data_IF_151026338528
#
_entry.id   IF_151026338528
#
_cell.length_a   1.000
_cell.length_b   1.000
_cell.length_c   1.000
_cell.angle_alpha   90.00
_cell.angle_beta   90.00
_cell.angle_gamma   90.00
#
_symmetry.space_group_name_H-M   'P 1'
#
loop_
_entity.id
_entity.type
_entity.pdbx_description
1 polymer ?
#
# COMPACT_ATOMS: atom_id res chain seq x y z
N UNK A 1 27.41 5.07 23.91
CA UNK A 1 26.61 6.10 23.11
C UNK A 1 25.25 5.51 23.27
N UNK A 2 24.00 6.39 23.74
CA UNK A 2 22.49 5.76 24.39
C UNK A 2 22.01 6.62 23.19
N UNK A 3 20.88 5.45 22.04
CA UNK A 3 20.36 5.33 21.26
C UNK A 3 18.90 6.27 21.89
N UNK A 4 18.09 6.00 21.06
CA UNK A 4 16.73 6.92 21.64
C UNK A 4 15.97 5.48 21.71
N UNK A 5 14.90 5.82 23.01
CA UNK A 5 14.12 4.58 23.99
C UNK A 5 13.09 4.15 23.21
N UNK A 6 12.56 4.72 22.06
CA UNK A 6 11.78 4.30 21.04
C UNK A 6 12.06 3.26 19.81
N UNK A 7 13.60 3.38 19.68
CA UNK A 7 14.81 1.71 18.93
C UNK A 7 13.75 1.05 19.62
N UNK A 8 13.64 0.53 20.79
CA UNK A 8 13.49 -0.77 22.00
C UNK A 8 12.25 -1.26 21.22
N UNK A 9 11.36 -0.63 20.86
CA UNK A 9 10.06 -0.82 20.36
C UNK A 9 10.05 -1.81 19.22
N UNK A 10 11.09 -1.30 18.17
CA UNK A 10 10.81 -1.66 17.21
C UNK A 10 11.62 -3.23 16.87
N UNK A 11 10.95 -4.43 16.52
CA UNK A 11 11.46 -6.01 16.56
C UNK A 11 12.36 -5.76 14.74
N UNK A 12 13.22 -6.44 14.74
CA UNK A 12 14.06 -6.63 13.34
C UNK A 12 12.64 -7.10 12.16
N UNK A 13 13.14 -6.33 11.17
CA UNK A 13 12.54 -6.44 9.78
C UNK A 13 12.42 -8.21 9.41
N UNK A 14 11.57 -8.70 9.98
CA UNK A 14 10.99 -10.36 9.53
C UNK A 14 12.11 -10.45 7.91
N UNK A 15 11.83 -9.65 6.39
CA UNK A 15 12.68 -10.02 5.86
C UNK A 15 13.96 -10.06 6.01
N UNK A 16 14.57 -9.55 6.67
CA UNK A 16 15.85 -9.08 6.95
C UNK A 16 16.61 -10.93 7.64
N UNK A 17 15.37 -11.25 8.74
CA UNK A 17 15.57 -12.82 8.94
C UNK A 17 15.47 -13.51 8.18
N UNK A 18 14.78 -13.66 7.35
CA UNK A 18 14.17 -14.79 6.26
C UNK A 18 15.51 -14.54 4.99
N UNK A 19 15.98 -13.22 4.79
CA UNK A 19 16.87 -12.96 4.13
C UNK A 19 18.55 -13.69 4.57
N UNK A 20 18.96 -13.87 6.00
CA UNK A 20 19.56 -14.51 6.65
C UNK A 20 19.81 -16.28 6.12
N UNK A 21 18.87 -16.56 6.09
CA UNK A 21 17.71 -18.19 6.64
C UNK A 21 18.40 -18.64 5.07
N UNK A 22 17.68 -17.50 4.64
CA UNK A 22 18.00 -18.03 2.63
C UNK A 22 19.23 -18.06 2.52
N UNK A 23 20.05 -17.51 2.84
CA UNK A 23 21.93 -17.06 2.59
C UNK A 23 22.26 -18.26 2.76
N UNK A 24 21.99 -18.55 4.01
CA UNK A 24 22.72 -19.80 4.84
C UNK A 24 22.46 -21.07 3.97
N UNK A 25 21.26 -21.12 3.88
CA UNK A 25 20.43 -22.64 2.81
C UNK A 25 20.99 -22.55 1.54
N UNK A 26 21.46 -21.24 0.45
CA UNK A 26 21.83 -21.38 -0.35
C UNK A 26 23.40 -21.72 0.01
N UNK A 27 24.07 -21.65 0.38
CA UNK A 27 25.52 -21.26 0.66
C UNK A 27 25.62 -23.42 2.18
N UNK A 28 24.57 -23.73 2.06
CA UNK A 28 24.78 -25.31 2.16
C UNK A 28 24.38 -25.85 0.62
N UNK A 29 24.33 -25.18 -0.48
CA UNK A 29 23.58 -25.98 -1.66
C UNK A 29 22.59 -26.47 -1.55
N UNK A 30 21.46 -25.97 -0.74
CA UNK A 30 20.17 -26.16 -1.12
C UNK A 30 19.74 -25.59 -2.50
N UNK A 31 18.68 -26.13 -3.27
CA UNK A 31 17.77 -25.51 -3.79
C UNK A 31 16.57 -24.92 -3.52
N UNK A 32 16.28 -23.34 -2.97
CA UNK A 32 15.34 -23.35 -2.35
C UNK A 32 14.32 -22.24 -2.89
N UNK A 33 13.24 -22.40 -2.98
CA UNK A 33 12.04 -21.92 -4.07
C UNK A 33 11.81 -20.74 -2.71
N UNK A 34 11.45 -19.65 -2.89
CA UNK A 34 11.37 -18.34 -2.20
C UNK A 34 9.85 -18.18 -2.74
N UNK A 35 9.20 -18.54 -1.95
CA UNK A 35 7.28 -18.02 -2.12
C UNK A 35 7.11 -16.75 -0.74
N UNK A 36 8.03 -16.45 -0.08
CA UNK A 36 7.88 -15.82 1.66
C UNK A 36 7.63 -14.30 0.66
N UNK A 37 8.32 -13.36 -0.31
CA UNK A 37 8.69 -12.35 -0.25
C UNK A 37 7.60 -11.66 -1.88
N UNK A 38 7.18 -10.78 -1.70
CA UNK A 38 5.89 -10.46 -2.58
C UNK A 38 6.48 -9.22 -3.64
N UNK A 39 7.59 -9.84 -4.18
CA UNK A 39 8.18 -9.17 -4.86
C UNK A 39 7.93 -9.46 -6.36
N UNK A 40 7.59 -8.68 -7.31
CA UNK A 40 7.09 -8.75 -8.51
C UNK A 40 8.30 -9.02 -9.43
N UNK A 41 8.65 -9.55 -10.38
CA UNK A 41 9.68 -10.81 -11.06
C UNK A 41 9.72 -10.35 -12.44
N UNK A 42 8.55 -9.86 -13.01
CA UNK A 42 8.96 -9.12 -14.11
C UNK A 42 9.23 -7.85 -14.19
N UNK A 43 9.63 -7.51 -15.46
CA UNK A 43 10.44 -6.51 -15.72
C UNK A 43 9.47 -5.24 -16.01
N UNK A 44 9.61 -3.73 -15.63
CA UNK A 44 8.45 -2.34 -15.95
C UNK A 44 8.27 -2.76 -17.54
N UNK A 45 7.01 -2.52 -17.74
CA UNK A 45 6.53 -2.05 -19.29
C UNK A 45 7.77 -1.13 -20.31
N UNK A 46 8.11 -1.50 -21.00
CA UNK A 46 9.16 -1.05 -22.12
C UNK A 46 9.30 0.48 -22.25
N UNK A 47 7.85 1.05 -22.50
CA UNK A 47 7.97 2.46 -22.45
C UNK A 47 8.05 3.49 -21.68
N UNK A 48 8.06 2.56 -20.26
CA UNK A 48 8.16 3.47 -18.65
C UNK A 48 9.72 3.64 -18.42
N UNK A 49 10.49 2.36 -19.26
CA UNK A 49 12.28 2.04 -19.03
C UNK A 49 12.73 3.00 -20.03
N UNK A 50 12.42 2.99 -21.38
CA UNK A 50 12.66 4.05 -22.52
C UNK A 50 12.32 5.60 -21.55
N UNK A 51 11.41 6.09 -21.59
CA UNK A 51 10.57 7.52 -20.90
C UNK A 51 11.93 7.55 -19.63
N UNK A 52 12.46 6.48 -18.95
CA UNK A 52 13.38 6.79 -17.71
C UNK A 52 14.63 7.04 -18.63
N UNK A 53 14.92 6.09 -19.38
CA UNK A 53 16.31 6.70 -20.21
C UNK A 53 16.80 7.72 -20.65
N UNK A 54 15.44 7.61 -21.93
CA UNK A 54 15.58 9.78 -22.69
C UNK A 54 15.54 10.39 -21.16
N UNK A 55 14.83 10.46 -20.00
CA UNK A 55 14.74 12.20 -19.65
C UNK A 55 15.90 12.29 -18.86
N UNK A 56 16.66 10.68 -18.17
CA UNK A 56 18.29 10.57 -17.70
C UNK A 56 19.24 11.54 -19.01
N UNK A 57 19.10 11.77 -19.98
CA UNK A 57 19.98 12.36 -21.23
C UNK A 57 19.95 13.82 -21.12
N UNK A 58 18.84 14.59 -20.73
CA UNK A 58 18.36 15.78 -20.45
C UNK A 58 18.64 16.42 -19.37
N UNK A 59 19.71 17.17 -19.61
CA UNK A 59 20.61 17.95 -18.52
C UNK A 59 19.55 19.09 -17.38
N UNK A 60 18.79 19.07 -18.40
CA UNK A 60 17.71 19.97 -17.34
C UNK A 60 17.30 18.91 -15.77
N UNK A 61 16.74 17.75 -16.15
CA UNK A 61 16.60 17.36 -15.41
C UNK A 61 17.75 16.62 -13.91
N UNK A 62 18.57 17.30 -13.76
CA UNK A 62 19.20 17.10 -12.45
C UNK A 62 19.23 17.65 -11.57
N UNK A 63 18.75 19.06 -11.66
CA UNK A 63 18.54 19.73 -10.34
C UNK A 63 17.13 19.31 -9.00
N UNK A 64 17.99 20.00 -8.25
CA UNK A 64 16.34 19.48 -6.91
C UNK A 64 15.24 19.71 -7.65
N UNK A 65 14.46 18.61 -7.12
CA UNK A 65 12.68 18.92 -7.65
C UNK A 65 12.56 19.65 -6.82
N UNK A 66 11.29 20.29 -7.82
CA UNK A 66 10.21 21.13 -6.73
C UNK A 66 9.08 20.45 -6.66
N UNK A 67 8.51 20.80 -5.70
CA UNK A 67 7.50 20.27 -5.12
C UNK A 67 6.34 20.92 -5.85
N UNK A 68 6.35 21.77 -6.24
CA UNK A 68 5.30 22.57 -7.44
C UNK A 68 5.82 23.05 -8.34
N UNK A 69 6.28 22.08 -8.87
CA UNK A 69 7.06 21.75 -10.49
C UNK A 69 5.55 21.16 -10.89
N UNK A 70 5.45 22.04 -11.87
CA UNK A 70 4.28 21.71 -13.47
C UNK A 70 4.60 20.20 -13.52
N UNK A 71 4.38 19.58 -12.73
CA UNK A 71 5.15 18.47 -12.92
C UNK A 71 3.86 17.32 -14.08
N UNK A 72 3.90 16.91 -15.13
CA UNK A 72 3.46 15.75 -15.84
C UNK A 72 2.88 14.63 -14.91
N UNK A 73 3.77 14.52 -13.95
CA UNK A 73 2.83 13.17 -13.10
C UNK A 73 1.80 13.83 -12.41
N UNK A 74 2.12 14.43 -11.33
CA UNK A 74 0.15 14.78 -10.78
C UNK A 74 -0.72 15.32 -11.20
N UNK A 75 -0.61 15.63 -13.04
CA UNK A 75 -1.56 15.92 -14.22
C UNK A 75 -2.39 14.05 -14.52
N UNK A 76 -1.22 13.56 -14.96
CA UNK A 76 -1.16 12.03 -15.36
C UNK A 76 -1.80 11.32 -14.00
N UNK A 77 -1.75 11.37 -12.47
CA UNK A 77 -2.23 11.27 -11.38
C UNK A 77 -3.42 10.94 -11.42
N UNK A 78 -4.15 12.73 -11.82
CA UNK A 78 -5.32 13.01 -11.68
C UNK A 78 -6.01 12.50 -12.73
N UNK A 79 -5.72 12.52 -13.90
CA UNK A 79 -6.01 12.05 -14.78
C UNK A 79 -5.90 10.22 -14.99
N UNK A 80 -5.46 9.50 -14.34
CA UNK A 80 -5.21 8.58 -14.05
C UNK A 80 -6.42 7.77 -12.81
N UNK A 81 -6.91 8.65 -12.08
CA UNK A 81 -8.12 8.26 -10.89
C UNK A 81 -9.41 8.38 -11.33
N UNK A 82 -9.18 9.59 -12.53
CA UNK A 82 -10.68 9.87 -13.23
C UNK A 82 -10.49 8.77 -14.20
N UNK A 83 -9.91 8.35 -15.06
CA UNK A 83 -10.15 6.75 -16.26
C UNK A 83 -10.45 5.69 -15.27
N UNK A 84 -9.99 5.27 -13.95
CA UNK A 84 -9.81 4.44 -13.31
C UNK A 84 -11.02 4.39 -12.88
N UNK A 85 -11.06 5.40 -12.09
CA UNK A 85 -12.50 5.09 -10.74
C UNK A 85 -13.10 6.35 -11.10
N UNK A 86 -13.10 6.98 -11.90
CA UNK A 86 -14.11 8.28 -12.27
C UNK A 86 -14.01 9.43 -11.19
N UNK A 87 -13.08 9.50 -10.38
CA UNK A 87 -12.71 10.46 -9.34
C UNK A 87 -11.97 11.71 -9.90
N UNK A 88 -12.49 12.94 -9.99
CA UNK A 88 -11.97 14.27 -9.95
C UNK A 88 -10.97 14.58 -9.09
N UNK A 89 -9.29 14.49 -9.30
CA UNK A 89 -8.73 15.31 -8.28
C UNK A 89 -7.81 16.46 -8.65
N UNK A 90 -7.70 17.80 -8.38
CA UNK A 90 -6.88 18.63 -8.23
C UNK A 90 -5.59 18.45 -8.28
N UNK A 91 -4.30 18.14 -9.31
CA UNK A 91 -3.33 17.82 -9.62
C UNK A 91 -2.46 18.50 -8.33
N UNK A 92 -3.07 20.01 -7.95
CA UNK A 92 -2.05 20.90 -7.27
C UNK A 92 -2.09 20.90 -5.68
N UNK A 93 -2.94 20.52 -5.26
CA UNK A 93 -3.78 20.09 -4.02
C UNK A 93 -4.23 19.07 -3.30
N UNK A 94 -4.69 17.83 -4.07
CA UNK A 94 -5.03 16.93 -3.68
C UNK A 94 -3.92 15.75 -4.46
N UNK A 95 -2.98 15.96 -4.84
CA UNK A 95 -2.06 15.10 -5.31
C UNK A 95 -0.57 15.26 -4.79
N UNK A 96 -0.28 14.11 -4.43
CA UNK A 96 1.34 14.22 -3.86
C UNK A 96 2.68 13.18 -3.89
N UNK A 97 3.53 13.35 -4.94
CA UNK A 97 4.48 12.07 -5.16
C UNK A 97 5.13 12.09 -4.24
N UNK A 98 5.45 10.14 -3.96
CA UNK A 98 6.07 9.94 -3.12
C UNK A 98 7.30 9.11 -3.49
N UNK A 99 8.33 8.95 -2.68
CA UNK A 99 9.66 8.07 -2.61
C UNK A 99 8.86 6.73 -2.59
N UNK A 100 8.33 5.91 -3.49
CA UNK A 100 7.24 4.86 -2.79
C UNK A 100 5.84 5.18 -1.90
N UNK A 101 5.10 4.68 -2.15
CA UNK A 101 3.72 4.67 -0.99
C UNK A 101 4.93 4.27 0.26
N UNK A 102 5.65 3.41 0.59
CA UNK A 102 6.15 3.13 1.83
C UNK A 102 6.73 4.84 2.34
N UNK A 103 7.37 5.44 1.78
CA UNK A 103 7.44 7.00 2.22
C UNK A 103 6.67 8.08 2.62
N UNK A 104 5.22 7.84 1.89
CA UNK A 104 4.21 8.74 2.60
C UNK A 104 3.35 7.65 3.76
N UNK A 105 3.43 6.36 3.55
CA UNK A 105 2.98 5.60 4.99
C UNK A 105 3.82 6.01 6.18
N UNK A 106 5.13 6.61 5.82
CA UNK A 106 5.70 6.50 7.35
C UNK A 106 5.43 7.74 7.80
N UNK A 107 5.39 8.97 7.00
CA UNK A 107 5.24 10.66 6.80
C UNK A 107 3.46 10.71 7.72
N UNK A 108 2.34 10.39 7.11
CA UNK A 108 1.55 10.39 7.38
C UNK A 108 0.62 10.23 8.98
N UNK A 109 1.86 9.30 9.65
CA UNK A 109 1.73 9.16 11.21
C UNK A 109 2.18 10.27 11.73
N UNK A 110 3.07 11.09 11.42
CA UNK A 110 3.70 12.41 11.83
C UNK A 110 2.91 13.24 11.52
N UNK A 111 2.50 13.38 10.44
CA UNK A 111 1.41 14.28 10.02
C UNK A 111 -0.28 14.41 10.90
N UNK A 112 -0.43 13.16 11.17
CA UNK A 112 -2.30 13.35 11.78
C UNK A 112 -1.78 12.76 13.63
N UNK A 113 -0.33 12.36 13.92
CA UNK A 113 -0.78 12.33 15.52
C UNK A 113 0.21 13.03 16.29
N UNK A 114 -0.06 13.67 17.20
CA UNK A 114 0.93 14.13 18.24
C UNK A 114 1.11 12.25 19.27
N UNK A 115 1.95 13.01 20.30
CA UNK A 115 2.07 11.89 21.23
C UNK A 115 1.19 12.00 21.77
N UNK A 116 0.81 10.40 22.20
CA UNK A 116 -0.18 10.04 22.60
C UNK A 116 -1.50 9.57 22.05
N UNK A 117 -1.97 10.50 20.84
CA UNK A 117 -2.78 10.28 19.59
C UNK A 117 -3.08 8.68 19.49
N UNK A 118 -4.65 8.68 19.41
CA UNK A 118 -4.51 7.14 18.78
C UNK A 118 -4.95 6.44 17.85
N UNK A 119 -4.34 5.63 16.89
CA UNK A 119 -4.38 5.10 15.84
C UNK A 119 -5.22 3.72 15.93
N UNK A 120 -6.55 3.79 14.77
CA UNK A 120 -6.58 2.11 14.31
C UNK A 120 -5.61 1.82 13.19
N UNK A 121 -5.48 0.20 14.21
CA UNK A 121 -4.58 -0.46 13.21
C UNK A 121 -5.20 -1.80 13.03
N UNK A 122 -5.57 -2.33 11.72
CA UNK A 122 -6.09 -3.78 11.59
C UNK A 122 -5.07 -4.32 11.76
N UNK A 123 -5.57 -5.82 12.33
CA UNK A 123 -4.87 -6.83 12.86
C UNK A 123 -5.41 -8.18 12.12
N UNK A 124 -4.50 -9.01 10.97
CA UNK A 124 -3.23 -8.57 10.36
C UNK A 124 -2.98 -7.10 9.68
N UNK A 125 -1.54 -6.37 9.45
CA UNK A 125 -1.47 -5.87 8.62
C UNK A 125 -0.24 -5.49 7.84
N UNK A 126 0.34 -4.67 7.08
CA UNK A 126 1.55 -4.47 6.62
C UNK A 126 2.05 -3.41 7.74
N UNK A 127 3.31 -4.21 8.25
CA UNK A 127 4.06 -3.73 9.78
C UNK A 127 4.57 -2.25 9.48
N UNK A 128 4.32 -1.62 8.27
CA UNK A 128 4.61 -0.05 8.21
C UNK A 128 3.27 0.62 9.46
N UNK A 129 2.67 0.26 9.16
CA UNK A 129 1.33 0.99 9.96
C UNK A 129 1.86 0.93 11.80
N UNK A 130 2.13 -0.31 11.87
CA UNK A 130 2.39 -0.39 13.47
C UNK A 130 4.04 0.62 13.63
N UNK A 131 4.90 0.81 13.10
CA UNK A 131 6.19 1.19 13.28
C UNK A 131 6.21 2.76 12.95
N UNK A 132 5.16 3.18 12.23
CA UNK A 132 4.75 4.38 11.63
C UNK A 132 3.87 5.35 12.96
N UNK A 133 2.95 4.70 13.59
CA UNK A 133 2.19 5.15 14.88
C UNK A 133 3.34 5.07 15.87
N UNK A 134 4.25 4.00 16.11
CA UNK A 134 5.26 4.27 16.94
C UNK A 134 6.39 5.60 17.23
N UNK A 135 6.82 5.61 15.96
CA UNK A 135 7.53 6.72 15.32
C UNK A 135 6.87 7.58 16.15
N UNK A 136 5.71 7.92 15.66
CA UNK A 136 5.12 9.32 15.87
C UNK A 136 5.21 9.42 17.26
N UNK A 137 4.65 8.42 18.33
CA UNK A 137 4.61 8.45 19.79
C UNK A 137 2.68 8.11 19.85
N UNK A 138 2.60 7.77 19.04
CA UNK A 138 1.17 7.29 18.80
C UNK A 138 0.73 5.83 19.86
N UNK A 139 -0.42 5.54 20.06
CA UNK A 139 -1.22 4.84 20.95
C UNK A 139 -1.71 3.81 19.59
N UNK A 140 -1.29 2.45 19.81
CA UNK A 140 -2.26 1.54 19.03
C UNK A 140 -2.88 0.82 19.27
N UNK A 141 -4.67 1.10 19.10
CA UNK A 141 -5.38 0.10 18.98
C UNK A 141 -6.14 -0.95 18.15
N UNK A 142 -5.66 -1.55 18.29
CA UNK A 142 -6.29 -3.19 17.40
C UNK A 142 -7.26 -3.16 16.75
N UNK A 143 -7.78 -3.38 15.53
CA UNK A 143 -9.06 -3.81 14.80
C UNK A 143 -9.07 -4.95 13.99
N UNK A 144 -9.94 -6.24 14.79
CA UNK A 144 -9.59 -7.42 14.43
C UNK A 144 -9.40 -7.86 12.65
N UNK A 145 -9.45 -8.21 11.94
CA UNK A 145 -9.38 -8.55 10.74
C UNK A 145 -9.68 -10.21 10.92
N UNK A 146 -11.35 -10.76 11.08
CA UNK A 146 -11.48 -11.70 11.18
C UNK A 146 -12.13 -12.73 9.88
N UNK A 147 -11.90 -13.45 10.11
CA UNK A 147 -12.59 -14.62 8.46
C UNK A 147 -13.99 -14.54 8.13
N UNK A 148 -14.67 -14.79 9.37
CA UNK A 148 -15.87 -14.35 9.74
C UNK A 148 -16.90 -13.55 8.87
N UNK A 149 -15.79 -12.17 9.04
CA UNK A 149 -15.88 -10.55 8.66
C UNK A 149 -15.83 -10.67 6.72
N UNK A 150 -14.82 -11.63 6.31
CA UNK A 150 -14.06 -11.68 5.14
C UNK A 150 -12.63 -11.06 5.14
N UNK A 151 -12.39 -10.66 6.55
CA UNK A 151 -11.50 -9.84 7.02
C UNK A 151 -11.44 -8.51 6.77
N UNK A 152 -12.65 -7.85 6.84
CA UNK A 152 -13.13 -6.32 7.00
C UNK A 152 -13.22 -6.03 8.38
N UNK A 153 -12.63 -5.16 8.45
CA UNK A 153 -12.80 -4.51 10.12
C UNK A 153 -14.68 -4.33 10.69
N UNK A 154 -14.76 -4.90 11.35
CA UNK A 154 -16.21 -4.71 12.17
C UNK A 154 -16.39 -3.20 12.82
N UNK A 155 -16.75 -2.60 11.72
CA UNK A 155 -16.50 -0.89 12.29
C UNK A 155 -17.67 -0.68 13.58
N UNK A 156 -18.99 -1.70 13.86
CA UNK A 156 -20.00 -1.60 14.93
C UNK A 156 -18.86 -2.07 16.35
N UNK A 157 -18.19 -3.11 15.80
CA UNK A 157 -17.63 -3.75 17.32
C UNK A 157 -16.55 -2.38 17.75
N UNK A 158 -16.04 -1.66 17.41
CA UNK A 158 -15.46 -0.48 17.94
C UNK A 158 -15.61 0.21 18.86
N UNK A 159 -15.25 0.19 20.06
CA UNK A 159 -15.52 0.88 20.91
C UNK A 159 -15.88 2.34 21.04
N UNK A 160 -17.18 3.25 20.95
CA UNK A 160 -17.34 4.50 20.88
C UNK A 160 -16.36 5.17 21.11
N UNK A 161 -15.92 4.94 22.73
CA UNK A 161 -14.83 5.81 23.33
C UNK A 161 -13.29 5.44 22.84
N UNK A 162 -12.97 4.31 22.12
CA UNK A 162 -12.24 4.60 21.56
C UNK A 162 -12.33 5.32 19.98
N UNK A 163 -13.46 5.21 19.37
CA UNK A 163 -13.31 5.48 18.07
C UNK A 163 -13.44 7.41 18.42
N UNK A 164 -14.06 7.68 19.54
CA UNK A 164 -14.14 9.11 19.20
C UNK A 164 -12.72 10.00 19.81
N UNK A 165 -11.34 8.96 20.22
CA UNK A 165 -10.56 9.34 20.70
C UNK A 165 -9.33 9.16 19.47
N UNK A 166 -9.71 8.37 18.51
CA UNK A 166 -8.83 7.94 17.35
C UNK A 166 -8.84 9.36 15.97
N UNK A 167 -7.43 9.35 15.76
CA UNK A 167 -7.33 10.43 14.86
C UNK A 167 -7.93 9.79 13.59
N UNK A 168 -7.23 8.12 13.03
CA UNK A 168 -6.82 7.52 11.81
C UNK A 168 -7.64 6.33 12.26
N UNK A 169 -7.84 5.88 11.26
CA UNK A 169 -7.93 4.63 10.87
C UNK A 169 -7.33 4.06 9.59
N UNK A 170 -6.28 3.07 9.87
CA UNK A 170 -5.80 2.22 8.56
C UNK A 170 -6.88 1.53 7.76
N UNK A 171 -6.86 1.17 6.20
CA UNK A 171 -7.45 0.07 5.55
C UNK A 171 -6.68 -0.07 4.51
N UNK A 172 -7.05 -1.14 4.43
CA UNK A 172 -5.74 -1.28 2.80
C UNK A 172 -6.09 -2.82 1.99
N UNK A 173 -7.14 -2.59 1.02
CA UNK A 173 -7.46 -3.62 0.05
C UNK A 173 -7.55 -2.96 -1.45
N UNK A 174 -6.64 -4.23 -2.26
CA UNK A 174 -6.53 -6.01 -1.92
C UNK A 174 -5.76 -5.87 -0.59
N UNK A 175 -6.04 -6.55 -0.05
CA UNK A 175 -5.00 -6.80 1.51
C UNK A 175 -3.88 -7.29 1.46
N UNK A 176 -2.64 -7.02 2.34
CA UNK A 176 -1.70 -7.42 2.48
C UNK A 176 -1.77 -7.91 3.55
N UNK A 177 -1.86 -9.16 4.24
CA UNK A 177 -1.44 -10.54 3.70
C UNK A 177 -2.80 -11.21 3.68
N UNK A 178 -3.82 -10.93 3.66
CA UNK A 178 -4.97 -11.88 4.02
C UNK A 178 -5.68 -11.89 2.76
N UNK A 179 -5.18 -11.14 1.36
CA UNK A 179 -5.48 -11.27 0.18
C UNK A 179 -7.42 -10.85 -0.23
N UNK A 180 -8.10 -10.38 1.47
CA UNK A 180 -8.84 -10.14 1.23
C UNK A 180 -9.49 -8.78 0.43
N UNK A 181 -10.76 -8.62 -0.07
CA UNK A 181 -10.87 -7.35 -0.55
C UNK A 181 -12.28 -6.64 -0.37
N UNK A 182 -12.32 -5.61 -0.51
CA UNK A 182 -13.23 -4.34 -0.21
C UNK A 182 -14.36 -4.25 -1.26
N UNK A 183 -15.21 -4.19 -0.80
CA UNK A 183 -16.51 -3.69 -1.89
C UNK A 183 -17.12 -2.33 -1.66
N UNK A 184 -17.85 -1.75 -2.09
CA UNK A 184 -17.90 0.08 -2.66
C UNK A 184 -18.78 -0.13 -1.35
N UNK A 185 -19.45 -0.50 -0.70
CA UNK A 185 -20.92 -0.44 0.43
C UNK A 185 -19.72 -0.68 1.85
N UNK A 186 -18.51 -1.78 1.92
CA UNK A 186 -17.75 -0.96 2.77
C UNK A 186 -17.15 0.17 2.65
N UNK A 187 -16.81 0.63 1.89
CA UNK A 187 -16.56 2.08 1.78
C UNK A 187 -17.05 2.98 2.17
N UNK A 188 -18.33 2.70 1.66
CA UNK A 188 -19.49 4.00 1.62
C UNK A 188 -20.01 3.93 3.79
N UNK A 189 -20.20 2.47 3.95
CA UNK A 189 -20.24 2.28 5.67
C UNK A 189 -19.12 2.90 6.24
N UNK A 190 -17.31 2.67 5.71
CA UNK A 190 -16.37 3.24 6.36
C UNK A 190 -16.38 5.14 6.20
N UNK A 191 -16.51 5.09 4.73
CA UNK A 191 -17.32 7.24 5.36
C UNK A 191 -17.86 7.46 6.25
N UNK A 192 -18.87 6.90 6.23
CA UNK A 192 -20.38 7.38 7.33
C UNK A 192 -19.75 6.68 8.36
N UNK A 193 -19.11 5.99 9.10
CA UNK A 193 -18.55 5.59 10.19
C UNK A 193 -17.42 6.75 10.77
N UNK A 194 -16.65 7.10 9.68
CA UNK A 194 -15.28 8.09 9.78
C UNK A 194 -15.81 9.18 10.50
N UNK A 195 -17.16 9.57 9.11
CA UNK A 195 -17.23 11.52 10.18
C UNK A 195 -18.51 11.67 11.01
N UNK A 196 -18.71 10.61 11.36
CA UNK A 196 -19.42 10.25 12.73
C UNK A 196 -18.68 10.51 13.85
N UNK A 197 -17.50 9.91 14.18
CA UNK A 197 -16.38 10.30 14.54
C UNK A 197 -15.42 11.20 14.76
N UNK A 198 -15.54 11.88 13.32
CA UNK A 198 -14.04 12.98 13.11
C UNK A 198 -12.75 11.89 13.08
N UNK A 199 -12.73 10.73 12.17
CA UNK A 199 -11.31 10.13 12.38
C UNK A 199 -10.93 9.79 10.60
N UNK A 200 -9.70 10.36 10.75
CA UNK A 200 -9.25 10.08 8.59
C UNK A 200 -9.09 8.52 8.85
N UNK A 201 -9.38 8.41 7.41
CA UNK A 201 -9.32 7.26 6.73
C UNK A 201 -8.18 7.24 5.74
N UNK A 202 -7.20 6.62 6.39
CA UNK A 202 -5.84 5.86 5.64
C UNK A 202 -5.99 4.52 4.74
N UNK A 203 -6.50 4.44 3.52
CA UNK A 203 -6.65 3.92 2.79
C UNK A 203 -4.82 3.92 1.89
N UNK A 204 -4.33 2.45 1.81
CA UNK A 204 -3.34 1.88 1.18
C UNK A 204 -3.75 0.85 0.23
N UNK A 205 -3.53 1.22 -1.21
CA UNK A 205 -4.29 0.72 -2.31
C UNK A 205 -3.15 0.38 -3.27
N UNK A 206 -2.26 -0.28 -2.59
CA UNK A 206 -0.44 -0.62 -3.81
C UNK A 206 -1.03 -1.92 -4.83
N UNK A 207 -2.08 -2.72 -4.66
CA UNK A 207 -2.81 -3.83 -5.37
C UNK A 207 -4.12 -3.70 -6.25
N UNK A 208 -4.21 -2.42 -6.47
CA UNK A 208 -5.96 -2.18 -7.31
C UNK A 208 -5.67 -2.62 -8.74
N UNK A 209 -4.55 -2.45 -9.35
CA UNK A 209 -4.17 -3.04 -10.65
C UNK A 209 -3.55 -4.91 -10.41
N UNK A 210 -3.82 -5.36 -9.18
CA UNK A 210 -3.47 -6.80 -9.23
C UNK A 210 -4.72 -7.45 -9.01
N UNK A 211 -5.45 -7.49 -10.28
CA UNK A 211 -7.34 -8.36 -10.01
C UNK A 211 -7.47 -9.23 -10.87
N UNK A 212 -8.26 -10.60 -10.59
CA UNK A 212 -8.67 -12.23 -11.14
C UNK A 212 -9.75 -11.91 -11.16
N UNK A 213 -10.16 -12.60 -12.27
CA UNK A 213 -11.58 -13.16 -12.57
C UNK A 213 -12.55 -12.47 -12.66
N UNK A 214 -12.01 -11.14 -13.62
CA UNK A 214 -13.00 -10.20 -13.49
C UNK A 214 -13.07 -9.10 -12.29
N UNK A 215 -13.58 -9.64 -11.33
CA UNK A 215 -12.40 -8.51 -9.87
C UNK A 215 -12.09 -7.20 -10.36
N UNK A 216 -12.52 -5.90 -10.28
CA UNK A 216 -11.57 -4.57 -10.26
C UNK A 216 -11.87 -4.14 -8.63
N UNK A 217 -10.70 -3.56 -8.06
CA UNK A 217 -10.94 -3.20 -6.87
C UNK A 217 -11.60 -1.66 -6.68
N UNK A 218 -12.23 -1.28 -6.20
CA UNK A 218 -12.86 0.06 -6.03
C UNK A 218 -11.85 1.11 -5.06
N UNK A 219 -11.60 1.93 -5.34
CA UNK A 219 -11.25 3.32 -4.63
C UNK A 219 -12.03 3.64 -3.87
N UNK A 220 -11.77 3.95 -2.21
CA UNK A 220 -12.09 4.42 -1.26
C UNK A 220 -12.65 6.31 -1.32
N UNK A 221 -11.64 6.63 -2.41
CA UNK A 221 -12.39 8.25 -2.95
C UNK A 221 -13.36 7.94 -4.12
N UNK A 222 -13.48 6.79 -4.33
CA UNK A 222 -15.33 6.89 -5.40
C UNK A 222 -16.59 6.83 -4.28
N UNK A 223 -16.39 7.13 -3.11
CA UNK A 223 -17.43 7.43 -2.04
C UNK A 223 -17.28 8.39 -1.95
N UNK A 224 -19.00 9.35 -2.39
CA UNK A 224 -19.38 10.76 -2.21
C UNK A 224 -19.03 11.42 -0.31
N UNK A 225 -17.95 12.09 0.00
CA UNK A 225 -17.72 12.33 1.35
C UNK A 225 -16.18 11.90 1.34
N UNK A 226 -15.75 11.08 0.85
CA UNK A 226 -14.80 10.28 1.33
C UNK A 226 -13.35 10.76 1.21
N UNK A 227 -13.02 12.30 0.17
CA UNK A 227 -12.36 13.08 0.14
C UNK A 227 -12.02 14.51 0.88
N UNK A 228 -13.42 14.09 1.92
CA UNK A 228 -13.28 15.20 3.16
C UNK A 228 -12.85 14.72 4.11
N UNK A 229 -12.52 13.38 4.58
CA UNK A 229 -12.32 13.00 5.72
C UNK A 229 -11.14 11.95 5.38
N UNK A 230 -10.70 11.44 4.10
CA UNK A 230 -9.23 10.73 3.92
C UNK A 230 -8.24 10.74 2.79
N UNK A 231 -7.77 9.90 2.58
CA UNK A 231 -6.07 9.81 1.48
C UNK A 231 -6.22 8.49 0.93
N UNK A 232 -5.79 8.31 -0.10
CA UNK A 232 -5.80 6.93 -0.70
C UNK A 232 -4.15 6.78 -1.24
N UNK A 233 -3.07 5.84 -0.61
CA UNK A 233 -2.05 5.68 -1.01
C UNK A 233 -1.83 5.00 -2.27
N UNK A 234 -1.22 5.22 -3.23
CA UNK A 234 -1.08 4.10 -4.49
C UNK A 234 0.47 4.03 -4.83
N UNK A 235 0.87 2.91 -5.37
CA UNK A 235 2.21 2.54 -5.95
C UNK A 235 2.87 1.80 -7.28
N UNK A 236 3.28 2.95 -7.99
CA UNK A 236 4.10 2.25 -9.31
C UNK A 236 4.82 0.32 -9.03
N UNK A 237 5.04 0.05 -7.67
CA UNK A 237 5.81 -1.14 -7.43
C UNK A 237 5.45 -2.21 -7.96
N UNK A 238 3.79 -2.03 -7.33
CA UNK A 238 3.03 -3.38 -7.64
C UNK A 238 2.16 -3.30 -9.01
N UNK A 239 1.53 -1.74 -9.19
CA UNK A 239 0.84 -1.62 -10.82
C UNK A 239 1.91 -2.12 -12.09
N UNK A 240 2.76 -1.58 -11.78
CA UNK A 240 3.92 -1.68 -12.99
C UNK A 240 5.53 -2.44 -12.97
N UNK A 241 5.25 -3.42 -11.56
CA UNK A 241 6.37 -4.02 -11.42
C UNK A 241 7.93 -3.20 -11.03
N UNK A 242 7.79 -1.93 -10.66
CA UNK A 242 8.57 -0.65 -10.45
C UNK A 242 9.09 -0.93 -9.04
N UNK A 243 9.04 -2.24 -8.08
CA UNK A 243 9.90 -2.23 -6.95
C UNK A 243 10.59 -1.74 -6.50
N UNK A 244 11.95 -1.69 -7.11
CA UNK A 244 13.09 -0.51 -6.94
C UNK A 244 13.21 0.43 -7.32
N UNK A 245 12.23 1.12 -8.05
CA UNK A 245 12.01 2.35 -9.05
C UNK A 245 12.18 3.28 -7.50
N UNK A 246 11.49 3.16 -6.74
CA UNK A 246 10.93 4.14 -5.36
C UNK A 246 10.02 4.82 -5.83
N UNK A 247 8.78 4.43 -6.64
CA UNK A 247 7.63 5.34 -7.24
C UNK A 247 6.03 4.99 -6.54
N UNK A 248 5.58 6.05 -5.74
CA UNK A 248 4.53 6.39 -5.17
C UNK A 248 4.03 7.69 -5.22
N UNK A 249 2.51 7.34 -5.09
CA UNK A 249 1.60 8.77 -5.14
C UNK A 249 0.82 8.37 -3.95
N UNK A 250 0.35 9.99 -3.73
CA UNK A 250 -0.72 9.40 -2.72
C UNK A 250 -2.01 10.53 -3.31
N UNK A 251 -3.49 10.48 -2.73
CA UNK A 251 -4.67 11.28 -3.67
C UNK A 251 -5.46 11.62 -2.81
N UNK A 252 -6.20 12.78 -2.53
CA UNK A 252 -7.41 12.77 -1.34
C UNK A 252 -7.51 14.45 -0.75
N UNK A 253 -7.33 14.56 0.54
CA UNK A 253 -8.17 15.21 1.15
C UNK A 253 -6.84 16.62 0.71
N UNK A 254 -7.15 17.81 0.80
CA UNK A 254 -6.17 18.89 0.64
C UNK A 254 -5.46 19.36 1.76
N UNK A 255 -6.23 19.13 2.99
CA UNK A 255 -5.31 19.50 4.23
C UNK A 255 -4.33 18.56 4.69
N UNK A 256 -4.45 17.37 4.24
CA UNK A 256 -3.59 15.91 4.80
C UNK A 256 -2.64 15.94 3.73
N UNK A 257 -2.57 16.16 2.80
CA UNK A 257 -1.59 16.75 1.51
C UNK A 257 -0.69 17.72 1.58
N UNK A 258 -1.68 18.71 2.32
CA UNK A 258 -0.48 19.84 2.13
C UNK A 258 0.25 19.85 3.59
N UNK A 259 -0.39 19.05 4.60
CA UNK A 259 0.52 18.53 5.92
C UNK A 259 1.57 17.64 5.57
N UNK A 260 1.45 16.61 4.85
CA UNK A 260 2.41 15.53 4.04
C UNK A 260 3.50 16.39 3.45
N UNK A 261 3.26 17.28 2.16
CA UNK A 261 4.12 17.97 1.52
C UNK A 261 4.96 18.80 2.70
N UNK A 262 4.41 19.59 3.73
CA UNK A 262 5.06 20.18 4.22
C UNK A 262 6.22 19.31 5.04
N UNK A 263 6.42 18.40 5.59
CA UNK A 263 7.54 17.52 6.33
C UNK A 263 8.03 16.78 4.74
N UNK A 264 7.51 16.77 3.98
CA UNK A 264 8.63 15.72 2.73
C UNK A 264 9.39 16.93 2.42
N UNK A 265 8.92 18.38 2.41
CA UNK A 265 9.88 19.40 1.94
C UNK A 265 11.30 19.65 3.23
N UNK A 266 10.93 19.08 4.09
CA UNK A 266 12.45 19.19 5.18
C UNK A 266 12.56 17.56 5.54
N UNK A 267 12.35 16.58 4.31
CA UNK A 267 13.38 15.87 4.78
C UNK A 267 13.78 14.97 3.03
N UNK A 268 12.88 15.16 2.34
CA UNK A 268 13.68 14.75 0.99
C UNK A 268 13.19 15.32 -0.15
N UNK A 269 12.28 16.66 -0.31
CA UNK A 269 12.62 16.97 -1.52
C UNK A 269 12.27 16.80 -2.53
N UNK A 270 11.39 15.24 -2.36
CA UNK A 270 10.84 15.23 -3.55
C UNK A 270 11.55 14.24 -4.87
N UNK A 271 10.64 13.45 -5.39
CA UNK A 271 11.52 12.51 -6.57
C UNK A 271 12.29 13.01 -7.56
N UNK A 272 13.43 12.17 -8.06
CA UNK A 272 14.30 12.54 -8.86
C UNK A 272 13.18 12.69 -10.14
N UNK A 273 13.80 13.91 -11.22
CA UNK A 273 12.69 14.21 -12.11
C UNK A 273 12.52 13.03 -13.28
N UNK A 274 13.67 12.42 -14.04
CA UNK A 274 13.52 11.15 -14.68
C UNK A 274 12.51 10.15 -14.52
N UNK A 275 12.92 9.90 -13.14
CA UNK A 275 11.32 8.96 -11.96
C UNK A 275 10.20 9.00 -11.95
N UNK A 276 9.91 10.69 -12.81
CA UNK A 276 8.69 11.47 -12.60
C UNK A 276 7.70 10.94 -14.17
N UNK A 277 8.99 11.27 -14.70
CA UNK A 277 8.52 10.76 -16.71
C UNK A 277 8.17 9.99 -16.62
N UNK A 278 9.02 8.80 -15.91
CA UNK A 278 8.80 7.60 -16.41
C UNK A 278 6.90 7.02 -15.48
N UNK A 279 7.19 7.43 -14.53
CA UNK A 279 5.82 7.70 -14.03
C UNK A 279 4.66 8.14 -14.78
N UNK A 280 4.69 8.76 -14.96
CA UNK A 280 3.51 9.62 -16.14
C UNK A 280 3.22 9.00 -17.24
N UNK A 281 4.55 8.12 -17.60
CA UNK A 281 4.71 7.59 -18.87
C UNK A 281 3.81 6.04 -18.78
N UNK A 282 3.77 5.55 -17.96
CA UNK A 282 3.17 4.41 -17.30
C UNK A 282 1.76 4.86 -16.46
N UNK A 283 1.14 5.66 -16.28
CA UNK A 283 -0.26 6.28 -16.01
C UNK A 283 -0.87 6.40 -17.14
N UNK A 284 0.03 6.80 -17.64
CA UNK A 284 -1.05 7.62 -19.56
C UNK A 284 -0.66 6.41 -20.39
N UNK A 285 -0.16 5.64 -20.10
CA UNK A 285 0.40 3.97 -21.27
C UNK A 285 -0.92 3.19 -21.20
N UNK A 286 -1.08 2.16 -22.15
CA UNK A 286 -1.98 1.36 -22.17
C UNK A 286 -1.93 0.11 -21.28
N UNK A 287 -3.13 -0.19 -20.77
CA UNK A 287 -2.95 -1.40 -19.69
C UNK A 287 -2.69 -3.09 -20.15
N UNK A 288 -2.37 -2.91 -21.50
CA UNK A 288 -2.01 -4.50 -22.01
C UNK A 288 -1.27 -4.77 -20.98
N UNK A 289 -0.04 -4.06 -20.68
CA UNK A 289 1.01 -4.80 -19.67
C UNK A 289 0.53 -5.42 -18.28
N UNK A 290 -0.28 -4.98 -17.56
CA UNK A 290 -1.14 -4.85 -16.82
C UNK A 290 -1.82 -6.43 -16.93
N UNK A 291 -2.42 -5.97 -18.36
CA UNK A 291 -3.54 -7.58 -18.33
C UNK A 291 -2.62 -8.65 -18.83
N UNK A 292 -1.66 -8.70 -19.40
CA UNK A 292 -0.80 -9.59 -19.25
C UNK A 292 -0.03 -10.49 -18.21
N UNK A 293 0.13 -9.42 -17.60
CA UNK A 293 0.85 -9.61 -15.99
C UNK A 293 -0.42 -9.96 -15.13
N UNK A 294 -1.78 -10.14 -15.30
CA UNK A 294 -2.47 -10.32 -14.40
C UNK A 294 -2.83 -11.43 -14.81
N UNK A 295 -3.30 -12.22 -16.31
CA UNK A 295 -3.18 -13.59 -16.28
C UNK A 295 -2.14 -14.65 -15.85
N UNK A 296 -0.72 -14.04 -15.93
CA UNK A 296 -0.09 -14.97 -15.39
C UNK A 296 -0.20 -15.18 -13.99
N UNK A 297 -0.13 -13.81 -12.93
CA UNK A 297 -0.40 -13.90 -11.93
C UNK A 297 -1.83 -14.65 -11.62
N UNK A 298 -2.56 -14.74 -12.29
CA UNK A 298 -3.99 -15.80 -12.25
C UNK A 298 -3.68 -17.15 -12.26
N UNK A 299 -2.71 -17.96 -13.72
CA UNK A 299 -2.07 -19.23 -13.63
C UNK A 299 -1.38 -19.22 -12.01
N UNK A 300 -0.49 -18.47 -11.52
CA UNK A 300 0.17 -18.45 -10.71
C UNK A 300 -0.30 -18.91 -9.49
N UNK A 301 -1.55 -17.80 -9.07
CA UNK A 301 -2.12 -18.32 -8.14
C UNK A 301 -3.41 -19.75 -7.95
N UNK A 302 -3.63 -19.95 -9.43
CA UNK A 302 -4.75 -20.99 -9.64
C UNK A 302 -3.62 -22.31 -9.15
N UNK A 303 -2.03 -22.53 -9.64
CA UNK A 303 -1.33 -23.64 -9.48
C UNK A 303 -1.09 -24.26 -8.07
N UNK A 304 -1.24 -22.86 -7.44
CA UNK A 304 -1.05 -22.84 -5.85
C UNK A 304 -1.78 -23.25 -4.98
N UNK A 305 -3.17 -22.37 -5.55
CA UNK A 305 -4.23 -22.73 -4.73
C UNK A 305 -4.95 -24.60 -5.33
N UNK A 306 -4.78 -24.84 -5.99
CA UNK A 306 -4.77 -26.44 -6.13
C UNK A 306 -4.17 -27.34 -5.79
N UNK A 307 -2.63 -26.73 -5.58
CA UNK A 307 -1.96 -27.15 -4.96
C UNK A 307 -1.95 -27.51 -3.11
N UNK A 308 -2.62 -26.33 -2.86
CA UNK A 308 -3.06 -26.18 -1.16
C UNK A 308 -4.06 -27.36 -1.12
N UNK A 309 -5.01 -27.10 -1.79
CA UNK A 309 -6.05 -27.99 -1.76
C UNK A 309 -6.12 -29.43 -1.57
N UNK A 310 -5.03 -29.62 -3.21
CA UNK A 310 -4.84 -31.14 -2.74
C UNK A 310 -4.14 -32.12 -1.73
N UNK A 311 -3.46 -30.66 -0.95
CA UNK A 311 -2.58 -31.47 0.12
C UNK A 311 -3.58 -31.31 1.61
N UNK A 312 -5.36 -31.04 1.15
CA UNK A 312 -5.77 -30.95 2.33
C UNK A 312 -6.22 -29.59 2.80
N UNK A 313 -5.96 -28.81 2.62
CA UNK A 313 -5.43 -26.76 3.06
C UNK A 313 -6.57 -26.64 2.58
N UNK A 314 -7.42 -25.87 3.24
CA UNK A 314 -8.75 -25.43 2.49
C UNK A 314 -8.80 -23.95 2.62
N UNK A 315 -7.88 -23.10 1.63
CA UNK A 315 -7.72 -22.54 0.95
C UNK A 315 -8.63 -21.54 -0.14
N UNK A 316 -9.14 -20.27 0.09
CA UNK A 316 -10.13 -19.30 -0.76
C UNK A 316 -9.17 -18.72 -2.14
N UNK A 317 -9.61 -18.99 -3.49
CA UNK A 317 -8.97 -17.77 -4.49
C UNK A 317 -9.25 -16.95 -4.29
N UNK A 318 -7.73 -15.99 -4.13
CA UNK A 318 -7.99 -14.62 -3.70
C UNK A 318 -8.33 -13.79 -5.22
N UNK A 319 -9.17 -12.85 -5.06
CA UNK A 319 -9.68 -12.03 -6.26
C UNK A 319 -8.55 -10.75 -6.80
N UNK A 320 -7.66 -10.76 -5.92
CA UNK A 320 -6.98 -9.78 -5.82
C UNK A 320 -5.44 -10.07 -5.01
N UNK A 321 -4.18 -9.27 -5.40
CA UNK A 321 -2.59 -9.67 -4.80
C UNK A 321 -2.15 -10.62 -4.94
N UNK A 322 -0.92 -10.79 -4.93
CA UNK A 322 -0.35 -12.24 -5.51
C UNK A 322 -0.08 -13.06 -4.35
N UNK A 323 -0.77 -12.43 -2.92
CA UNK A 323 -0.95 -13.22 -1.76
C UNK A 323 -1.54 -14.40 -1.83
N UNK A 324 -1.51 -15.13 -0.97
CA UNK A 324 -2.37 -16.45 -0.37
C UNK A 324 -2.49 -16.96 1.12
N UNK A 325 -3.90 -16.03 1.78
CA UNK A 325 -3.48 -16.54 3.03
C UNK A 325 -4.36 -18.17 3.30
N UNK A 326 -3.59 -18.89 3.74
CA UNK A 326 -3.91 -20.65 4.23
C UNK A 326 -4.17 -20.81 5.27
N UNK A 327 -5.23 -20.94 6.66
CA UNK A 327 -5.32 -21.45 7.43
C UNK A 327 -4.33 -22.70 7.86
N UNK A 328 -3.81 -22.39 9.45
CA UNK A 328 -2.55 -23.56 10.18
C UNK A 328 -3.69 -24.66 10.10
N UNK A 329 -2.64 -25.52 10.07
CA UNK A 329 -2.92 -27.22 9.64
C UNK A 329 -3.98 -27.42 11.61
N UNK A 330 -5.13 -28.32 11.68
CA UNK A 330 -5.62 -27.90 13.01
C UNK A 330 -4.71 -28.56 14.15
N UNK A 331 -4.49 -28.03 15.20
CA UNK A 331 -3.66 -28.19 16.36
C UNK A 331 -2.77 -27.10 16.41
N UNK A 332 -2.37 -26.92 15.23
CA UNK A 332 -0.95 -25.87 15.15
C UNK A 332 -1.54 -24.37 15.45
N UNK A 333 -0.95 -23.71 16.09
CA UNK A 333 -1.17 -22.02 17.14
C UNK A 333 -0.12 -21.04 16.45
N UNK A 334 1.33 -21.65 16.17
CA UNK A 334 2.11 -20.66 15.31
C UNK A 334 2.58 -20.99 14.20
N UNK A 335 2.39 -20.37 13.42
CA UNK A 335 2.66 -20.17 12.13
C UNK A 335 4.18 -20.75 11.29
N UNK A 336 5.16 -19.62 12.11
CA UNK A 336 6.71 -19.90 12.07
C UNK A 336 7.10 -21.13 12.21
N UNK A 337 6.49 -22.10 13.42
CA UNK A 337 7.06 -23.37 13.74
C UNK A 337 6.41 -24.32 13.12
N UNK A 338 5.23 -23.85 12.19
CA UNK A 338 4.87 -24.98 11.36
C UNK A 338 5.92 -24.70 9.42
#
# INVERSE_FOLDING_TARGET
>A
MKLANRLNDFEAYLGTAMNAILTKMKGEGKDVINLGLGDPDVIPPEHMRQSLSDACFDPNNHHYPSFYSPVPLKESISGWYERQYGVKCDPETEVLPLLGSADGLFHIHTCLLDAGDTALVPDPCYPAYIAGVKIAGGVIETVPLLKKNGFLPDLDAINPRVARRARMIWVNYPNNPTAAHATGDFYFNLVQWAQKYDVAVISDNPYSEICFDGYCAPSFLQVPGAKEIGIEFNSLSKAFNACGWRTGFVVGNPDIIAGMGKIKSHSDRGMFYPLQVAAAAALNGSKEFMEDRNLMYQERRDLVVEGLQKCGIDVDSPKGTFYIWAPLPEGETISRDW
#
